data_IF_745142270715
#
_entry.id   IF_745142270715
#
_cell.length_a   1.000
_cell.length_b   1.000
_cell.length_c   1.000
_cell.angle_alpha   90.00
_cell.angle_beta   90.00
_cell.angle_gamma   90.00
#
_symmetry.space_group_name_H-M   'P 1'
#
loop_
_entity.id
_entity.type
_entity.pdbx_description
1 polymer ?
#
# COMPACT_ATOMS: atom_id res chain seq x y z
N UNK A 1 -17.56 -4.66 -1.05
CA UNK A 1 -15.85 -5.35 -0.59
C UNK A 1 -15.05 -4.45 -0.78
N UNK A 2 -14.45 -3.72 0.12
CA UNK A 2 -13.28 -2.17 0.20
C UNK A 2 -12.08 -3.27 -0.70
N UNK A 3 -12.02 -2.39 -1.71
CA UNK A 3 -10.15 -3.19 -2.35
C UNK A 3 -8.92 -3.06 -1.08
N UNK A 4 -8.41 -3.96 -1.19
CA UNK A 4 -7.33 -3.70 -0.50
C UNK A 4 -5.96 -4.15 -1.51
N UNK A 5 -4.91 -3.44 -0.71
CA UNK A 5 -3.63 -3.96 -1.71
C UNK A 5 -2.74 -3.59 -0.74
N UNK A 6 -1.70 -4.96 -0.96
CA UNK A 6 -0.90 -4.95 0.19
C UNK A 6 0.63 -4.23 -1.33
N UNK A 7 2.02 -3.92 -0.45
CA UNK A 7 3.09 -3.42 -1.28
C UNK A 7 3.74 -4.67 -2.16
N UNK A 8 3.04 -5.83 -2.43
CA UNK A 8 3.94 -6.51 -3.45
C UNK A 8 2.83 -6.56 -4.32
N UNK A 9 2.00 -6.54 -4.00
CA UNK A 9 0.84 -6.36 -5.29
C UNK A 9 0.82 -5.02 -6.18
N UNK A 10 1.12 -3.88 -5.55
CA UNK A 10 1.20 -2.60 -6.01
C UNK A 10 2.50 -2.37 -6.79
N UNK A 11 3.73 -3.61 -6.18
CA UNK A 11 5.41 -3.29 -6.51
C UNK A 11 4.78 -4.32 -7.67
N UNK A 12 4.15 -5.54 -7.88
CA UNK A 12 3.78 -6.08 -9.38
C UNK A 12 2.98 -5.39 -10.73
N UNK A 13 2.01 -4.42 -9.68
CA UNK A 13 1.30 -3.73 -10.76
C UNK A 13 1.66 -2.68 -11.78
N UNK A 14 2.82 -2.08 -11.01
CA UNK A 14 3.44 -0.53 -11.29
C UNK A 14 4.86 -0.61 -11.86
N UNK A 15 5.16 -1.53 -11.61
CA UNK A 15 6.69 -2.88 -12.08
C UNK A 15 7.88 -1.46 -11.58
N UNK A 16 7.72 -1.63 -10.13
CA UNK A 16 8.50 -0.51 -9.22
C UNK A 16 9.15 -1.44 -8.31
N UNK A 17 10.42 -1.10 -7.91
CA UNK A 17 10.71 -1.52 -6.57
C UNK A 17 10.08 -1.21 -5.16
N UNK A 18 10.19 -2.17 -4.84
CA UNK A 18 9.75 -2.61 -3.56
C UNK A 18 9.92 -1.34 -2.55
N UNK A 19 11.08 -0.43 -2.55
CA UNK A 19 11.41 0.71 -1.43
C UNK A 19 10.30 1.42 -2.21
N UNK A 20 10.35 1.78 -3.51
CA UNK A 20 9.76 2.91 -4.12
C UNK A 20 7.86 3.15 -4.00
N UNK A 21 7.94 1.71 -4.41
CA UNK A 21 6.37 1.04 -4.26
C UNK A 21 6.46 1.62 -2.60
N UNK A 22 6.77 1.01 -1.44
CA UNK A 22 6.55 1.28 -0.11
C UNK A 22 6.65 3.30 0.00
N UNK A 23 7.02 3.73 -0.39
CA UNK A 23 7.27 4.91 -0.27
C UNK A 23 6.22 6.06 -0.68
N UNK A 24 5.87 5.34 -1.87
CA UNK A 24 4.47 6.22 -2.46
C UNK A 24 3.40 5.45 -1.62
N UNK A 25 3.02 4.48 -1.33
CA UNK A 25 2.11 3.88 -0.56
C UNK A 25 2.31 4.82 0.80
N UNK A 26 2.88 5.00 1.60
CA UNK A 26 3.22 6.09 3.15
C UNK A 26 2.99 7.47 2.39
N UNK A 27 3.40 7.68 1.62
CA UNK A 27 3.29 9.15 1.10
C UNK A 27 1.82 9.47 0.76
N UNK A 28 1.12 8.52 -0.21
CA UNK A 28 -0.37 8.23 0.07
C UNK A 28 -1.24 8.59 1.59
N UNK A 29 -0.68 7.32 2.14
CA UNK A 29 -1.71 7.19 3.80
C UNK A 29 -1.10 8.89 4.83
N UNK A 30 0.36 9.17 4.50
CA UNK A 30 0.03 10.62 5.37
C UNK A 30 -0.81 11.41 4.85
N UNK A 31 -0.46 11.34 3.56
CA UNK A 31 -1.77 12.74 2.90
C UNK A 31 -3.10 12.05 3.14
N UNK A 32 -3.68 11.25 3.68
CA UNK A 32 -5.29 10.90 4.01
C UNK A 32 -5.97 10.17 3.18
N UNK A 33 -5.14 9.80 1.39
CA UNK A 33 -5.27 9.32 0.53
C UNK A 33 -5.64 7.39 0.79
N UNK A 34 -4.95 7.33 1.84
CA UNK A 34 -4.75 5.57 1.97
C UNK A 34 -5.14 5.55 3.40
N UNK A 35 -5.73 4.22 3.78
CA UNK A 35 -5.92 3.90 5.52
C UNK A 35 -5.06 2.37 5.24
N UNK A 36 -3.97 2.93 6.00
CA UNK A 36 -2.57 1.81 6.54
C UNK A 36 -2.88 0.64 7.41
N UNK A 37 -3.23 -0.35 7.36
CA UNK A 37 -3.78 -1.52 8.35
C UNK A 37 -2.59 -2.75 8.81
N UNK A 38 -2.23 -2.61 9.72
CA UNK A 38 -0.65 -3.21 10.36
C UNK A 38 -1.24 -4.83 11.04
N UNK A 39 -2.50 -4.57 11.58
CA UNK A 39 -3.19 -5.45 12.49
C UNK A 39 -3.35 -7.13 12.18
N UNK A 40 -2.85 -7.14 10.75
CA UNK A 40 -2.92 -8.18 10.27
C UNK A 40 -1.54 -9.07 9.69
N UNK A 41 -1.23 -10.78 9.53
CA UNK A 41 0.10 -10.73 8.91
C UNK A 41 0.53 -10.45 8.13
N UNK A 42 0.18 -9.74 7.18
CA UNK A 42 0.58 -8.77 5.72
C UNK A 42 -0.35 -7.46 5.80
N UNK A 43 1.03 -6.25 6.26
CA UNK A 43 0.08 -5.17 6.09
C UNK A 43 -0.46 -4.58 4.61
N UNK A 44 -1.44 -3.71 4.78
CA UNK A 44 -2.19 -3.84 3.45
C UNK A 44 -2.85 -2.11 3.68
N UNK A 45 -3.04 -1.45 2.10
CA UNK A 45 -3.88 -0.97 2.16
C UNK A 45 -5.15 -0.39 1.45
N UNK A 46 -5.96 0.44 2.23
CA UNK A 46 -7.50 0.64 1.31
C UNK A 46 -7.88 2.29 0.86
N UNK A 47 -8.86 2.25 0.22
CA UNK A 47 -9.01 3.58 0.11
C UNK A 47 -10.30 4.08 1.62
#
# INVERSE_FOLDING_TARGET
TTPRITVAQYTKLVNMSRRRAYRTLIKLTLHGYLRYHDKEKEPYYTL
#
